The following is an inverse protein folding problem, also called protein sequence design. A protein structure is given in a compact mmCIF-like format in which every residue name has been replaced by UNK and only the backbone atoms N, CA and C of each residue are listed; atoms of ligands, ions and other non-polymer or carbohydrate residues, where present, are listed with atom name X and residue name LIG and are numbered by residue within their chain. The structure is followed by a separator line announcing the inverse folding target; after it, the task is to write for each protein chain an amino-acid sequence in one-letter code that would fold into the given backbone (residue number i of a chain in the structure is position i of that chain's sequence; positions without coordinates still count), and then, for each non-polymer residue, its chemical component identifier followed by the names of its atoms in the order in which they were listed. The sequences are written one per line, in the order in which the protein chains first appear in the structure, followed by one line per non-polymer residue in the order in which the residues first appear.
data_IF_098415056223
#
_entry.id   IF_098415056223
#
_cell.length_a   1.000
_cell.length_b   1.000
_cell.length_c   1.000
_cell.angle_alpha   90.00
_cell.angle_beta   90.00
_cell.angle_gamma   90.00
#
_symmetry.space_group_name_H-M   'P 1'
#
loop_
_entity.id
_entity.type
_entity.pdbx_description
1 polymer ?
#
# COMPACT_ATOMS: atom_id res chain seq x y z
N UNK A 1 19.21 13.23 9.23
CA UNK A 1 19.41 11.98 10.68
C UNK A 1 18.08 10.91 9.92
N UNK A 2 18.17 9.40 10.04
CA UNK A 2 17.81 8.95 9.74
C UNK A 2 16.37 8.84 10.71
N UNK A 3 14.99 8.44 10.27
CA UNK A 3 14.52 8.53 11.24
C UNK A 3 14.56 7.16 11.71
N UNK A 4 14.20 7.22 13.31
CA UNK A 4 14.41 6.72 14.03
C UNK A 4 13.50 5.50 13.92
N UNK A 5 12.12 5.45 13.58
CA UNK A 5 11.29 4.72 13.74
C UNK A 5 11.55 4.20 11.89
N UNK A 6 12.33 4.75 11.06
CA UNK A 6 12.11 3.86 9.59
C UNK A 6 13.36 2.66 9.55
N UNK A 7 14.24 3.13 10.86
CA UNK A 7 15.41 2.19 11.11
C UNK A 7 15.06 1.06 11.61
N UNK A 8 14.04 1.12 12.68
CA UNK A 8 13.43 0.10 13.75
C UNK A 8 12.58 -0.72 12.54
N UNK A 9 11.67 -0.38 11.89
CA UNK A 9 11.07 -1.21 10.61
C UNK A 9 11.68 -1.44 9.90
N UNK A 10 12.86 -1.19 9.27
CA UNK A 10 13.60 -2.23 9.00
C UNK A 10 14.45 -3.14 9.40
N UNK A 11 15.13 -2.89 10.06
CA UNK A 11 15.12 -4.04 11.81
C UNK A 11 14.72 -5.62 11.72
N UNK A 12 12.97 -5.06 11.61
CA UNK A 12 12.21 -5.38 12.22
C UNK A 12 12.13 -6.74 10.48
N UNK A 13 11.68 -5.80 9.77
CA UNK A 13 11.62 -6.56 8.28
C UNK A 13 12.95 -7.62 8.01
N UNK A 14 13.94 -6.67 8.15
CA UNK A 14 15.47 -7.71 8.31
C UNK A 14 15.26 -8.95 9.16
N UNK A 15 14.88 -9.01 10.25
CA UNK A 15 14.50 -10.06 11.15
C UNK A 15 13.71 -11.35 10.83
N UNK A 16 13.22 -11.11 9.76
CA UNK A 16 12.13 -11.83 9.12
C UNK A 16 12.50 -12.68 7.53
N UNK A 17 13.96 -12.33 7.28
CA UNK A 17 14.55 -12.52 6.25
C UNK A 17 15.03 -14.34 6.87
N UNK A 18 15.39 -14.63 7.42
CA UNK A 18 15.35 -16.23 7.76
C UNK A 18 14.47 -16.74 8.55
N UNK A 19 13.40 -16.28 8.64
CA UNK A 19 12.12 -17.17 9.04
C UNK A 19 11.36 -17.73 7.78
N UNK A 20 10.43 -19.34 8.18
CA UNK A 20 9.38 -19.19 7.77
C UNK A 20 8.27 -18.67 8.31
N UNK A 21 7.14 -19.03 7.48
CA UNK A 21 6.09 -17.82 7.26
C UNK A 21 4.77 -18.79 8.37
N UNK A 22 4.91 -19.56 8.41
CA UNK A 22 4.17 -20.58 8.94
C UNK A 22 4.26 -21.03 9.90
N UNK A 23 5.93 -21.09 10.61
CA UNK A 23 6.23 -21.57 12.04
C UNK A 23 6.50 -19.73 12.82
N UNK A 24 6.32 -18.15 11.72
CA UNK A 24 6.44 -17.23 12.70
C UNK A 24 5.83 -16.38 11.83
N UNK A 25 4.53 -16.75 12.31
CA UNK A 25 3.12 -16.33 11.88
C UNK A 25 2.90 -14.65 12.56
N UNK A 26 2.80 -14.59 13.71
CA UNK A 26 2.75 -13.83 14.84
C UNK A 26 3.91 -13.13 14.73
N UNK A 27 5.04 -12.90 13.74
CA UNK A 27 6.27 -11.86 13.82
C UNK A 27 5.76 -11.30 12.36
N UNK A 28 5.46 -11.54 11.88
CA UNK A 28 4.91 -11.44 10.54
C UNK A 28 3.98 -10.48 10.46
N UNK A 29 3.11 -10.64 11.29
CA UNK A 29 1.43 -10.01 11.63
C UNK A 29 1.75 -8.98 12.52
N UNK A 30 2.94 -9.00 13.24
CA UNK A 30 3.62 -7.63 14.30
C UNK A 30 4.03 -6.68 13.25
N UNK A 31 4.83 -7.49 11.97
CA UNK A 31 5.51 -6.47 11.57
C UNK A 31 4.82 -5.71 10.64
N UNK A 32 3.58 -6.44 10.20
CA UNK A 32 2.66 -5.63 8.97
C UNK A 32 1.90 -4.71 10.05
N UNK A 33 1.61 -4.77 11.47
CA UNK A 33 0.95 -3.99 11.83
C UNK A 33 1.80 -2.77 12.24
N UNK A 34 3.45 -2.75 12.30
CA UNK A 34 4.42 -1.46 12.64
C UNK A 34 4.08 -1.38 11.11
N UNK A 35 4.22 -1.33 9.96
CA UNK A 35 4.21 -0.66 8.75
C UNK A 35 3.12 0.05 8.71
N UNK A 36 1.80 -0.90 9.28
CA UNK A 36 0.32 0.05 8.72
C UNK A 36 0.23 1.08 10.32
N UNK A 37 1.04 0.89 11.01
CA UNK A 37 1.07 2.41 12.01
C UNK A 37 1.45 3.72 11.63
N UNK A 38 3.08 2.58 11.16
CA UNK A 38 3.59 4.20 10.75
C UNK A 38 2.77 5.05 9.60
N UNK A 39 2.43 4.44 8.69
CA UNK A 39 2.07 4.96 7.76
C UNK A 39 0.91 6.10 8.20
N UNK A 40 -0.10 5.32 9.28
CA UNK A 40 -1.15 6.21 9.97
C UNK A 40 -0.33 7.59 10.56
N UNK A 41 0.60 7.28 11.50
CA UNK A 41 0.92 8.53 11.71
C UNK A 41 1.91 9.53 10.79
N UNK A 42 2.13 9.28 9.96
CA UNK A 42 2.36 10.08 8.56
C UNK A 42 1.39 10.81 7.98
N UNK A 43 0.35 9.91 7.17
CA UNK A 43 -1.20 10.30 6.90
C UNK A 43 -1.61 10.96 7.86
N UNK A 44 -1.91 11.13 9.29
CA UNK A 44 -2.26 11.81 10.49
C UNK A 44 -1.83 13.30 10.06
N UNK A 45 -0.40 13.63 9.87
CA UNK A 45 0.12 14.50 9.88
C UNK A 45 0.21 15.63 8.08
N UNK A 46 -0.58 14.45 7.14
CA UNK A 46 -0.67 15.21 5.78
C UNK A 46 -1.86 15.55 5.90
N UNK A 47 -2.89 14.86 6.42
CA UNK A 47 -4.61 15.43 6.20
C UNK A 47 -4.75 16.99 6.47
N UNK A 48 -5.37 17.47 4.99
CA UNK A 48 -5.69 19.00 4.85
C UNK A 48 -6.10 19.28 6.52
N UNK A 49 -5.34 20.64 6.91
CA UNK A 49 -6.08 21.42 8.18
C UNK A 49 -7.91 21.91 7.26
N UNK A 50 -7.48 22.18 5.86
CA UNK A 50 -8.89 23.15 5.59
C UNK A 50 -10.23 22.04 5.07
N UNK A 51 -11.32 22.27 5.80
CA UNK A 51 -12.46 21.40 5.62
C UNK A 51 -12.95 21.05 3.99
N UNK A 52 -12.34 22.24 3.23
CA UNK A 52 -13.05 21.82 1.63
C UNK A 52 -11.97 20.96 0.94
N UNK A 53 -10.77 20.93 1.41
CA UNK A 53 -9.42 19.99 0.94
C UNK A 53 -10.14 18.90 1.52
N UNK A 54 -10.07 18.34 2.69
CA UNK A 54 -10.60 17.54 3.42
C UNK A 54 -11.64 16.79 2.93
N UNK A 55 -13.16 16.99 2.45
CA UNK A 55 -14.29 17.19 2.06
C UNK A 55 -13.94 16.80 0.80
N UNK A 56 -13.18 17.23 -0.36
CA UNK A 56 -12.62 16.98 -1.59
C UNK A 56 -11.50 16.08 -1.36
N UNK A 57 -10.93 15.59 -0.59
CA UNK A 57 -10.13 13.80 -0.56
C UNK A 57 -11.12 12.95 -0.13
N UNK A 58 -12.03 13.13 0.64
CA UNK A 58 -12.82 11.82 1.20
C UNK A 58 -13.86 11.41 -0.01
N UNK A 59 -13.88 13.08 -0.57
CA UNK A 59 -15.40 12.44 -1.82
C UNK A 59 -14.28 11.35 -3.27
N UNK A 60 -12.89 12.01 -3.27
CA UNK A 60 -12.66 11.12 -4.25
C UNK A 60 -12.06 9.93 -3.81
N UNK A 61 -11.79 9.69 -2.30
CA UNK A 61 -11.46 8.34 -1.93
C UNK A 61 -12.52 7.54 -1.72
N UNK A 62 -13.83 7.64 -1.52
CA UNK A 62 -14.72 7.19 -1.73
C UNK A 62 -14.96 6.32 -3.20
N UNK A 63 -15.18 7.69 -4.39
CA UNK A 63 -15.08 6.93 -5.79
C UNK A 63 -14.02 5.98 -6.07
N UNK A 64 -13.03 6.01 -5.40
CA UNK A 64 -11.78 5.57 -5.57
C UNK A 64 -11.97 3.77 -4.91
N UNK A 65 -12.40 3.76 -3.47
CA UNK A 65 -12.70 2.68 -3.10
C UNK A 65 -13.77 1.56 -3.66
N UNK A 66 -15.03 2.44 -4.21
CA UNK A 66 -16.21 2.11 -5.29
C UNK A 66 -15.34 1.47 -6.38
N UNK A 67 -14.39 2.18 -7.02
CA UNK A 67 -13.61 2.06 -8.27
C UNK A 67 -13.15 0.59 -7.97
N UNK A 68 -12.30 0.24 -6.54
CA UNK A 68 -11.23 -0.45 -6.34
C UNK A 68 -11.78 -1.84 -6.17
N UNK A 69 -13.35 -1.74 -5.33
CA UNK A 69 -14.20 -3.00 -5.44
C UNK A 69 -14.85 -3.33 -6.45
N UNK A 70 -15.24 -2.78 -7.30
CA UNK A 70 -15.53 -3.03 -8.31
C UNK A 70 -13.99 -3.77 -9.30
N UNK A 71 -12.79 -3.54 -9.51
CA UNK A 71 -12.29 -4.23 -10.08
C UNK A 71 -11.91 -5.56 -9.01
N UNK A 72 -11.74 -5.63 -7.94
CA UNK A 72 -11.91 -7.17 -7.22
C UNK A 72 -13.28 -7.82 -7.54
N UNK A 73 -14.18 -7.19 -7.57
CA UNK A 73 -15.79 -7.86 -7.78
C UNK A 73 -15.81 -8.39 -9.02
N UNK A 74 -15.54 -7.83 -10.39
CA UNK A 74 -15.69 -7.72 -11.57
C UNK A 74 -14.50 -8.91 -12.77
N UNK A 75 -13.27 -9.36 -11.41
CA UNK A 75 -12.35 -9.82 -12.13
C UNK A 75 -11.67 -10.82 -11.36
N UNK A 76 -11.06 -11.97 -12.40
CA UNK A 76 -10.78 -13.05 -11.45
C UNK A 76 -9.00 -13.02 -12.08
N UNK A 77 -8.71 -12.76 -12.92
CA UNK A 77 -7.40 -12.23 -13.59
C UNK A 77 -6.11 -11.41 -13.04
N UNK A 78 -5.33 -11.45 -12.23
CA UNK A 78 -4.55 -10.62 -12.16
C UNK A 78 -4.41 -9.54 -13.24
N UNK A 79 -4.48 -9.93 -14.33
CA UNK A 79 -3.84 -8.79 -15.80
C UNK A 79 -5.06 -7.84 -15.87
N UNK A 80 -6.22 -8.98 -15.67
CA UNK A 80 -7.45 -8.13 -16.19
C UNK A 80 -7.50 -6.58 -14.76
N UNK A 81 -7.51 -7.23 -13.22
CA UNK A 81 -7.16 -6.26 -12.11
C UNK A 81 -6.62 -5.07 -12.47
N UNK A 82 -5.45 -5.35 -12.98
CA UNK A 82 -4.07 -4.73 -13.33
C UNK A 82 -4.80 -3.71 -14.12
N UNK A 83 -4.99 -4.13 -15.04
CA UNK A 83 -5.85 -3.60 -16.32
C UNK A 83 -6.71 -2.06 -16.48
N UNK A 84 -7.31 -2.44 -15.13
CA UNK A 84 -8.20 -2.53 -14.35
C UNK A 84 -8.56 -0.67 -14.07
N UNK A 85 -6.69 -1.01 -12.47
CA UNK A 85 -6.70 -0.45 -12.07
C UNK A 85 -5.53 0.97 -12.19
N UNK A 86 -4.65 0.80 -13.40
CA UNK A 86 -4.15 0.95 -14.07
C UNK A 86 -4.14 3.04 -14.26
N UNK A 87 -5.62 2.65 -14.92
CA UNK A 87 -6.43 4.37 -15.05
C UNK A 87 -6.25 5.29 -13.55
N UNK A 88 -6.63 4.72 -12.47
CA UNK A 88 -7.00 5.53 -11.42
C UNK A 88 -4.66 5.92 -10.59
N UNK A 89 -4.27 5.36 -11.16
CA UNK A 89 -2.84 5.26 -10.68
C UNK A 89 -2.40 6.75 -11.70
N UNK A 90 -2.78 6.65 -12.88
CA UNK A 90 -2.22 7.63 -14.10
C UNK A 90 -2.52 9.09 -14.21
N UNK A 91 -3.86 8.61 -13.47
CA UNK A 91 -4.83 10.51 -13.15
C UNK A 91 -4.42 10.61 -11.88
N UNK A 92 -3.46 10.08 -11.12
CA UNK A 92 -2.96 10.57 -9.25
C UNK A 92 -2.09 11.25 -9.47
N UNK A 93 -1.05 10.74 -10.82
CA UNK A 93 0.34 11.62 -11.67
C UNK A 93 -0.25 13.12 -11.88
N UNK A 94 -1.58 13.23 -12.49
CA UNK A 94 -1.71 14.42 -13.13
C UNK A 94 -2.53 15.17 -12.18
N UNK A 95 -3.50 14.70 -11.53
CA UNK A 95 -4.11 15.19 -10.14
C UNK A 95 -4.03 14.88 -9.02
N UNK A 96 -2.95 15.90 -8.60
CA UNK A 96 -2.44 15.70 -6.85
C UNK A 96 -3.69 15.57 -5.75
N UNK A 97 -5.02 16.17 -5.91
CA UNK A 97 -5.96 15.63 -5.13
C UNK A 97 -5.96 14.07 -4.93
N UNK A 98 -6.22 13.91 -6.41
CA UNK A 98 -6.70 12.57 -6.79
C UNK A 98 -5.79 11.80 -5.93
N UNK A 99 -4.11 11.99 -6.22
CA UNK A 99 -3.02 11.25 -5.99
C UNK A 99 -3.18 10.97 -4.72
N UNK A 100 -3.57 12.09 -3.70
CA UNK A 100 -3.00 11.91 -2.25
C UNK A 100 -4.46 11.49 -1.73
N UNK A 101 -5.76 11.85 -2.53
CA UNK A 101 -6.75 10.58 -1.66
C UNK A 101 -6.35 9.16 -2.17
N UNK A 102 -5.27 8.28 -3.05
CA UNK A 102 -5.42 7.39 -3.52
C UNK A 102 -4.35 6.96 -2.21
N UNK A 103 -3.10 8.04 -1.81
CA UNK A 103 -1.87 7.61 -0.96
C UNK A 103 -2.41 7.43 0.54
N UNK A 104 -3.66 8.27 1.06
CA UNK A 104 -3.96 8.59 2.27
C UNK A 104 -5.05 8.18 2.65
N UNK A 105 -6.07 7.73 1.59
CA UNK A 105 -7.22 7.18 2.41
C UNK A 105 -7.37 5.71 1.76
N UNK A 106 -6.28 5.40 0.95
CA UNK A 106 -7.22 4.22 -0.18
C UNK A 106 -6.38 3.28 -0.19
N UNK A 107 -4.62 3.53 -0.40
CA UNK A 107 -4.10 2.33 -0.72
C UNK A 107 -3.94 0.94 0.57
N UNK A 108 -4.61 1.08 1.56
CA UNK A 108 -4.25 0.37 2.27
C UNK A 108 -5.52 -0.48 2.65
N UNK A 109 -6.63 0.21 2.07
CA UNK A 109 -7.78 -0.80 1.49
C UNK A 109 -7.55 -1.96 0.49
N UNK A 110 -6.68 -0.92 -0.59
CA UNK A 110 -6.37 -1.99 -1.73
C UNK A 110 -5.67 -3.33 -1.32
N UNK A 111 -4.40 -2.39 -0.55
CA UNK A 111 -3.35 -3.73 0.10
C UNK A 111 -4.65 -4.83 0.37
N UNK A 112 -5.43 -4.38 1.28
CA UNK A 112 -6.18 -5.61 2.16
C UNK A 112 -6.74 -6.33 1.16
N UNK A 113 -7.77 -5.74 -0.18
CA UNK A 113 -8.28 -6.57 -1.14
C UNK A 113 -6.85 -7.65 -1.76
N UNK A 114 -6.05 -7.07 -1.94
CA UNK A 114 -5.02 -8.19 -2.52
C UNK A 114 -4.39 -9.39 -1.84
N UNK A 115 -5.01 -8.88 -0.95
CA UNK A 115 -4.20 -10.25 0.38
C UNK A 115 -5.09 -11.34 0.20
N UNK A 116 -6.24 -11.08 -0.14
CA UNK A 116 -7.45 -12.40 0.51
C UNK A 116 -8.26 -12.62 -0.72
N UNK A 117 -7.96 -12.15 -2.36
CA UNK A 117 -8.43 -11.85 -3.70
C UNK A 117 -8.12 -13.18 -4.20
N UNK A 118 -6.83 -13.50 -4.08
CA UNK A 118 -6.67 -14.79 -5.25
C UNK A 118 -6.60 -16.46 -3.95
N UNK A 119 -7.04 -16.93 -4.31
CA UNK A 119 -6.46 -18.57 -3.63
C UNK A 119 -4.99 -18.74 -3.79
N UNK A 120 -4.14 -18.63 -4.60
CA UNK A 120 -3.20 -18.64 -5.12
C UNK A 120 -2.02 -17.45 -4.49
N UNK A 121 -0.91 -17.79 -4.00
CA UNK A 121 0.08 -16.90 -3.38
C UNK A 121 0.57 -16.10 -4.29
N UNK A 122 0.74 -16.41 -5.20
CA UNK A 122 1.78 -16.17 -6.38
C UNK A 122 0.73 -14.79 -7.36
N UNK A 123 -0.49 -15.10 -7.16
CA UNK A 123 -1.15 -14.57 -8.08
C UNK A 123 -1.40 -12.98 -7.04
N UNK A 124 -1.48 -13.29 -5.85
CA UNK A 124 -1.93 -12.07 -4.57
C UNK A 124 -0.57 -11.83 -4.65
N UNK A 125 0.71 -12.43 -4.71
CA UNK A 125 2.35 -11.55 -4.99
C UNK A 125 2.62 -11.09 -5.80
N UNK A 126 2.12 -11.30 -7.14
CA UNK A 126 2.14 -10.33 -8.27
C UNK A 126 1.60 -9.26 -8.12
N UNK A 127 0.21 -9.51 -8.13
CA UNK A 127 -0.68 -7.93 -7.89
C UNK A 127 -0.45 -6.98 -6.64
N UNK A 128 0.44 -7.98 -5.66
CA UNK A 128 1.01 -6.99 -4.63
C UNK A 128 1.62 -6.17 -4.65
N UNK A 129 2.82 -6.59 -5.91
CA UNK A 129 4.15 -6.04 -6.20
C UNK A 129 4.02 -5.09 -7.42
N UNK A 130 2.65 -5.33 -8.44
CA UNK A 130 2.60 -3.93 -8.99
C UNK A 130 2.08 -2.81 -8.21
N UNK A 131 1.28 -3.31 -7.31
CA UNK A 131 0.21 -2.14 -6.91
C UNK A 131 1.52 -1.08 -5.73
N UNK A 132 2.08 -1.77 -5.26
CA UNK A 132 3.33 -1.03 -4.15
C UNK A 132 4.25 -0.56 -5.62
N UNK A 133 4.41 -0.71 -6.67
CA UNK A 133 5.55 -0.25 -7.86
C UNK A 133 4.70 1.31 -7.79
N UNK A 134 3.12 1.06 -8.07
CA UNK A 134 2.61 1.58 -8.99
C UNK A 134 2.29 3.19 -7.07
N UNK A 135 2.00 2.57 -6.66
CA UNK A 135 2.16 3.60 -4.96
C UNK A 135 3.17 4.38 -4.83
N UNK A 136 4.22 3.40 -4.64
CA UNK A 136 6.08 4.03 -4.67
C UNK A 136 6.01 5.00 -5.44
N UNK A 137 5.89 4.85 -6.69
CA UNK A 137 5.84 5.53 -7.73
C UNK A 137 5.34 7.09 -7.43
N UNK A 138 4.19 6.89 -7.61
CA UNK A 138 3.07 7.99 -6.75
C UNK A 138 3.50 8.64 -6.19
N UNK A 139 3.72 8.00 -4.79
CA UNK A 139 4.33 8.77 -3.61
C UNK A 139 5.83 9.10 -3.73
N UNK A 140 6.71 9.08 -4.59
CA UNK A 140 7.75 9.64 -4.54
C UNK A 140 7.73 10.84 -5.56
N UNK A 141 6.53 11.35 -6.08
CA UNK A 141 6.36 12.93 -6.97
C UNK A 141 5.40 13.69 -5.87
N UNK A 142 4.67 13.09 -5.02
CA UNK A 142 3.59 13.93 -4.30
C UNK A 142 3.75 14.03 -2.55
N UNK A 143 4.68 12.82 -2.11
CA UNK A 143 4.71 12.78 -0.95
C UNK A 143 5.84 12.82 0.04
N UNK A 144 6.01 13.09 0.94
CA UNK A 144 7.45 13.75 1.52
C UNK A 144 8.09 11.97 1.53
N UNK A 145 9.40 11.82 1.44
CA UNK A 145 10.34 10.91 1.22
C UNK A 145 10.22 9.99 2.26
N UNK A 146 9.80 10.27 3.77
CA UNK A 146 9.71 9.21 4.85
C UNK A 146 8.61 8.39 4.47
N UNK A 147 7.22 8.48 3.35
CA UNK A 147 5.95 7.79 3.43
C UNK A 147 6.12 6.89 2.29
N UNK A 148 7.32 7.55 1.52
CA UNK A 148 7.93 6.11 0.01
C UNK A 148 8.76 5.34 0.31
N UNK A 149 9.47 6.00 1.42
CA UNK A 149 10.30 4.97 1.90
C UNK A 149 9.72 3.61 3.13
N UNK A 150 8.70 3.90 3.75
CA UNK A 150 7.57 2.86 4.50
C UNK A 150 7.11 2.05 3.17
N UNK A 151 6.79 2.25 1.75
CA UNK A 151 6.35 1.70 0.99
C UNK A 151 7.19 0.69 0.24
N UNK A 152 8.65 1.03 0.34
CA UNK A 152 9.60 0.52 -0.05
C UNK A 152 10.16 -0.73 0.95
N UNK A 153 9.34 -0.32 2.22
CA UNK A 153 9.82 -1.66 3.30
C UNK A 153 8.47 -2.09 3.44
N UNK A 154 7.55 -1.93 2.90
CA UNK A 154 6.18 -2.51 2.89
C UNK A 154 6.08 -3.40 2.09
N UNK A 155 6.70 -2.72 0.71
CA UNK A 155 7.18 -4.13 -0.44
C UNK A 155 8.13 -5.06 -0.10
N UNK A 156 9.12 -4.94 0.20
CA UNK A 156 10.27 -5.49 0.92
C UNK A 156 9.42 -6.55 1.87
N UNK A 157 8.66 -6.21 2.67
CA UNK A 157 7.88 -7.22 3.40
C UNK A 157 6.86 -8.50 2.74
N UNK A 158 6.45 -7.93 1.82
CA UNK A 158 5.45 -8.72 1.33
C UNK A 158 6.09 -9.91 0.14
N UNK A 159 7.49 -9.20 -0.30
CA UNK A 159 8.16 -10.02 -1.23
C UNK A 159 8.88 -10.94 -0.12
N UNK A 160 8.93 -10.67 1.27
CA UNK A 160 9.38 -11.90 2.00
C UNK A 160 8.36 -12.91 2.30
N UNK A 161 6.58 -12.17 2.72
CA UNK A 161 5.75 -12.59 3.26
C UNK A 161 5.49 -13.71 1.96
N UNK A 162 5.50 -13.73 0.45
CA UNK A 162 5.00 -14.41 -0.44
C UNK A 162 6.25 -14.96 -0.89
N UNK A 163 6.90 -14.78 -0.61
CA UNK A 163 8.79 -15.50 -1.28
C UNK A 163 8.10 -16.78 -0.44
N UNK A 164 8.39 -18.13 -1.67
CA UNK A 164 8.10 -20.00 -1.59
C UNK A 164 9.26 -19.93 -1.13
N UNK A 165 9.43 -20.61 0.18
CA UNK A 165 10.86 -20.99 1.13
C UNK A 165 10.41 -22.55 1.20
#
# INVERSE_FOLDING_TARGET
MEDNNLKQLKQSIESLQSKNIDEYQESFEKVESEIVQQKVEVRNSLMPDNNQEDERIKDIANKLNEHIKTGFSEFEKVDEILNYLEPAFQRGKVDKAYGRALLLLVENTMIEQVKIHFEHSKDNARLMDFILDKLIELSAEIMPDNYTEILRLEKRFFELRYSEK
#
